data_IF_190292854191
#
_entry.id   IF_190292854191
#
_cell.length_a   1.000
_cell.length_b   1.000
_cell.length_c   1.000
_cell.angle_alpha   90.00
_cell.angle_beta   90.00
_cell.angle_gamma   90.00
#
_symmetry.space_group_name_H-M   'P 1'
#
loop_
_entity.id
_entity.type
_entity.pdbx_description
1 polymer ?
#
# COMPACT_ATOMS: atom_id res chain seq x y z
N UNK A 1 7.55 -10.95 -7.42
CA UNK A 1 7.26 -10.54 -6.65
C UNK A 1 7.15 -11.63 -4.92
N UNK A 2 7.75 -11.15 -4.42
CA UNK A 2 7.95 -12.37 -2.90
C UNK A 2 6.47 -11.69 -2.23
N UNK A 3 5.25 -12.75 -2.51
CA UNK A 3 3.79 -12.79 -1.91
C UNK A 3 4.09 -12.72 -0.73
N UNK A 4 4.84 -13.98 0.02
CA UNK A 4 5.30 -13.74 1.55
C UNK A 4 5.49 -12.54 2.23
N UNK A 5 5.68 -11.22 1.14
CA UNK A 5 5.94 -10.18 2.35
C UNK A 5 4.96 -9.08 2.62
N UNK A 6 4.08 -9.66 1.79
CA UNK A 6 2.52 -9.10 1.38
C UNK A 6 1.73 -9.21 2.82
N UNK A 7 1.79 -10.98 3.01
CA UNK A 7 1.00 -11.82 3.65
C UNK A 7 -0.43 -11.76 2.96
N UNK A 8 -1.43 -11.17 3.98
CA UNK A 8 -3.02 -11.71 3.04
C UNK A 8 -3.29 -10.48 1.85
N UNK A 9 -4.10 -11.15 0.67
CA UNK A 9 -4.51 -10.05 -0.56
C UNK A 9 -6.23 -10.11 -0.02
N UNK A 10 -6.46 -8.85 -0.67
CA UNK A 10 -7.70 -8.84 -1.05
C UNK A 10 -8.29 -8.59 -2.39
N UNK A 11 -9.20 -9.47 -2.75
CA UNK A 11 -10.10 -8.96 -4.08
C UNK A 11 -10.45 -7.52 -4.57
N UNK A 12 -10.63 -6.99 -5.55
CA UNK A 12 -11.68 -6.05 -5.63
C UNK A 12 -12.95 -6.18 -5.03
N UNK A 13 -13.49 -7.17 -5.13
CA UNK A 13 -14.84 -7.03 -4.70
C UNK A 13 -14.88 -7.27 -2.85
N UNK A 14 -13.76 -7.69 -2.11
CA UNK A 14 -13.42 -7.64 -1.11
C UNK A 14 -13.21 -6.55 -0.30
N UNK A 15 -12.53 -5.77 -1.41
CA UNK A 15 -12.23 -4.13 -0.89
C UNK A 15 -13.44 -3.71 -1.09
N UNK A 16 -14.17 -3.23 -2.03
CA UNK A 16 -15.51 -2.61 -2.52
C UNK A 16 -16.41 -2.96 -0.78
N UNK A 17 -16.39 -4.51 -0.76
CA UNK A 17 -17.25 -4.19 0.81
C UNK A 17 -16.59 -4.16 2.10
N UNK A 18 -15.79 -3.84 1.87
CA UNK A 18 -14.66 -3.07 3.13
C UNK A 18 -15.20 -1.53 3.45
N UNK A 19 -14.68 -1.24 1.98
CA UNK A 19 -14.86 0.36 1.86
C UNK A 19 -16.36 0.67 2.17
N UNK A 20 -17.64 -0.20 1.51
CA UNK A 20 -18.72 0.10 1.23
C UNK A 20 -19.00 1.20 -0.03
N UNK A 21 -17.61 0.45 -0.93
CA UNK A 21 -18.32 1.57 -2.21
C UNK A 21 -18.82 0.34 -3.41
N UNK A 22 -19.06 0.81 -4.18
CA UNK A 22 -19.34 0.00 -5.72
C UNK A 22 -17.51 -0.23 -5.90
N UNK A 23 -17.24 -1.76 -6.81
CA UNK A 23 -16.52 -2.30 -7.69
C UNK A 23 -15.96 -0.77 -8.20
N UNK A 24 -16.87 -0.10 -9.19
CA UNK A 24 -16.42 0.95 -9.97
C UNK A 24 -15.38 2.07 -9.35
N UNK A 25 -16.29 2.13 -8.13
CA UNK A 25 -15.13 3.59 -7.33
C UNK A 25 -14.10 2.81 -6.65
N UNK A 26 -13.74 1.37 -6.21
CA UNK A 26 -12.48 1.18 -6.18
C UNK A 26 -11.48 1.15 -7.33
N UNK A 27 -11.83 0.31 -8.27
CA UNK A 27 -10.84 0.69 -9.35
C UNK A 27 -10.55 2.17 -9.78
N UNK A 28 -11.08 2.97 -9.61
CA UNK A 28 -10.72 4.43 -9.78
C UNK A 28 -9.69 4.53 -8.70
N UNK A 29 -10.13 4.29 -7.34
CA UNK A 29 -8.86 4.39 -6.32
C UNK A 29 -7.62 4.23 -7.00
N UNK A 30 -7.66 2.72 -7.66
CA UNK A 30 -6.51 2.34 -8.31
C UNK A 30 -5.88 3.24 -9.19
N UNK A 31 -6.87 3.81 -10.11
CA UNK A 31 -6.29 4.75 -11.71
C UNK A 31 -5.82 5.93 -10.63
N UNK A 32 -6.13 6.45 -9.67
CA UNK A 32 -5.70 7.38 -9.17
C UNK A 32 -4.77 7.59 -8.12
N UNK A 33 -3.97 5.86 -7.98
CA UNK A 33 -2.83 5.55 -7.06
C UNK A 33 -3.70 5.96 -5.89
N UNK A 34 -4.34 5.56 -5.25
CA UNK A 34 -4.95 6.13 -4.07
C UNK A 34 -4.58 4.14 -3.29
N UNK A 35 -4.74 4.02 -4.19
CA UNK A 35 -4.65 2.04 -3.81
C UNK A 35 -3.63 1.36 -4.97
N UNK A 36 -2.69 0.55 -4.73
CA UNK A 36 -2.25 -0.61 -5.50
C UNK A 36 -2.63 -1.95 -5.32
N UNK A 37 -2.89 -2.37 -6.78
CA UNK A 37 -3.33 -4.06 -6.99
C UNK A 37 -2.39 -4.58 -7.84
N UNK A 38 -2.15 -5.82 -7.51
CA UNK A 38 -0.87 -6.45 -8.05
C UNK A 38 -1.68 -8.07 -8.59
N UNK A 39 -1.72 -8.08 -10.13
CA UNK A 39 -1.90 -9.21 -10.65
C UNK A 39 -1.80 -10.38 -10.09
N UNK A 40 -2.27 -11.46 -9.02
CA UNK A 40 -1.73 -12.38 -8.74
C UNK A 40 -1.48 -13.68 -9.80
N UNK A 41 -0.86 -15.12 -9.09
CA UNK A 41 -1.02 -16.03 -10.25
C UNK A 41 -2.04 -16.78 -10.83
N UNK A 42 -2.84 -16.66 -9.92
CA UNK A 42 -4.63 -16.95 -10.53
C UNK A 42 -5.37 -15.76 -11.47
N UNK A 43 -4.56 -14.78 -11.53
CA UNK A 43 -5.38 -14.01 -12.68
C UNK A 43 -6.38 -13.41 -11.78
N UNK A 44 -5.89 -12.86 -10.36
CA UNK A 44 -7.09 -12.29 -9.56
C UNK A 44 -6.00 -11.15 -9.33
N UNK A 45 -6.95 -10.04 -9.90
CA UNK A 45 -6.10 -8.76 -9.35
C UNK A 45 -6.62 -7.96 -7.50
N UNK A 46 -5.16 -8.29 -6.94
CA UNK A 46 -5.34 -8.09 -5.71
C UNK A 46 -5.11 -6.98 -5.25
N UNK A 47 -5.28 -6.67 -4.24
CA UNK A 47 -4.75 -5.30 -3.03
C UNK A 47 -4.32 -5.96 -1.30
N UNK A 48 -2.77 -5.83 -1.05
CA UNK A 48 -2.47 -5.81 0.06
C UNK A 48 -3.55 -5.43 1.56
N UNK A 49 -4.22 -6.27 1.90
CA UNK A 49 -5.10 -6.67 2.88
C UNK A 49 -4.33 -5.28 4.32
N UNK A 50 -3.04 -5.09 4.39
CA UNK A 50 -2.58 -4.12 4.93
C UNK A 50 -2.83 -2.38 4.63
N UNK A 51 -3.07 -2.58 3.43
CA UNK A 51 -3.51 -0.92 2.79
C UNK A 51 -5.04 -0.81 3.79
N UNK A 52 -6.19 -0.98 3.93
CA UNK A 52 -7.40 -1.32 4.73
C UNK A 52 -6.75 -1.27 6.04
N UNK A 53 -7.40 -0.14 7.13
CA UNK A 53 -7.91 -0.03 8.30
C UNK A 53 -9.23 0.15 8.14
N UNK A 54 -9.74 -1.40 9.35
CA UNK A 54 -10.98 -1.41 9.36
C UNK A 54 -12.03 -1.31 8.10
N UNK A 55 -13.15 -0.68 8.09
CA UNK A 55 -13.58 -0.19 7.11
C UNK A 55 -12.88 1.68 5.67
N UNK A 56 -11.57 1.53 6.12
CA UNK A 56 -11.06 2.91 5.28
C UNK A 56 -9.97 2.51 4.83
N UNK A 57 -9.02 3.54 4.31
CA UNK A 57 -7.70 3.01 3.66
C UNK A 57 -7.28 3.64 4.78
N UNK A 58 -5.46 2.76 4.47
CA UNK A 58 -4.53 3.26 5.64
C UNK A 58 -4.57 4.70 5.51
N UNK A 59 -4.49 5.87 7.09
CA UNK A 59 -4.13 7.04 6.83
C UNK A 59 -2.57 7.31 6.72
N UNK A 60 -2.46 8.21 5.69
CA UNK A 60 -1.33 8.33 5.04
C UNK A 60 -0.62 7.42 3.81
N UNK A 61 -1.47 6.36 3.86
CA UNK A 61 -0.99 5.70 2.68
C UNK A 61 -0.93 6.14 0.99
N UNK A 62 -1.70 6.75 0.95
CA UNK A 62 -1.86 7.93 -0.25
C UNK A 62 -0.92 8.58 -0.24
N UNK A 63 -0.36 9.71 0.40
CA UNK A 63 0.92 10.55 0.70
C UNK A 63 2.06 10.03 0.26
N UNK A 64 2.53 8.62 1.27
CA UNK A 64 3.88 7.54 1.02
C UNK A 64 3.93 7.25 -0.53
N UNK A 65 2.89 6.60 -0.70
CA UNK A 65 2.64 6.09 -2.84
C UNK A 65 3.13 7.18 -2.89
N UNK A 66 2.43 8.83 -3.26
CA UNK A 66 2.58 9.40 -3.95
C UNK A 66 4.42 9.98 -3.96
N UNK A 67 4.81 10.05 -2.58
CA UNK A 67 6.32 9.97 -2.65
C UNK A 67 7.02 9.03 -3.03
N UNK A 68 7.07 7.65 -3.17
CA UNK A 68 7.69 6.77 -3.25
C UNK A 68 7.55 6.71 -5.37
N UNK A 69 6.02 7.04 -5.40
CA UNK A 69 6.12 7.57 -6.85
C UNK A 69 7.03 8.23 -7.56
N UNK A 70 7.09 9.26 -7.06
CA UNK A 70 7.69 10.66 -7.31
C UNK A 70 9.16 10.47 -7.61
N UNK A 71 9.88 9.57 -6.59
CA UNK A 71 10.87 9.06 -6.39
C UNK A 71 11.75 7.84 -7.36
N UNK A 72 10.29 7.76 -8.62
CA UNK A 72 10.68 7.03 -9.57
C UNK A 72 10.75 5.66 -9.05
N UNK A 73 10.23 5.33 -8.20
CA UNK A 73 9.38 3.90 -7.74
C UNK A 73 8.18 3.14 -8.92
N UNK A 74 8.33 2.14 -9.32
CA UNK A 74 7.10 1.54 -9.81
C UNK A 74 6.44 1.09 -8.82
N UNK A 75 4.77 0.54 -9.57
CA UNK A 75 4.33 -0.31 -8.29
C UNK A 75 4.83 -1.28 -7.42
N UNK A 76 5.15 -2.71 -8.16
CA UNK A 76 6.09 -3.50 -7.22
C UNK A 76 7.15 -2.91 -6.43
N UNK A 77 8.00 -2.28 -6.68
CA UNK A 77 8.76 -1.48 -6.19
C UNK A 77 8.34 -0.80 -5.02
N UNK A 78 7.04 0.04 -4.92
CA UNK A 78 6.52 0.45 -4.07
C UNK A 78 6.48 -0.24 -2.57
N UNK A 79 5.19 -1.48 -3.09
CA UNK A 79 5.08 -2.42 -2.43
C UNK A 79 6.14 -3.07 -1.92
N UNK A 80 7.45 -3.36 -2.34
CA UNK A 80 8.61 -3.95 -1.66
C UNK A 80 9.15 -3.40 -0.41
N UNK A 81 9.24 -2.17 -1.03
CA UNK A 81 9.67 -1.01 -0.18
C UNK A 81 9.00 -0.80 1.19
N UNK A 82 7.32 -0.56 1.02
CA UNK A 82 6.56 -0.84 2.51
C UNK A 82 6.78 -1.76 3.20
N UNK A 83 6.85 -3.04 2.59
CA UNK A 83 6.82 -4.37 3.57
C UNK A 83 7.97 -4.99 3.28
N UNK A 84 9.44 -4.49 3.56
CA UNK A 84 10.22 -4.47 3.76
C UNK A 84 11.26 -3.75 5.28
N UNK A 85 11.18 -4.79 5.82
CA UNK A 85 12.03 -4.39 7.08
C UNK A 85 12.92 -3.10 7.23
N UNK A 86 12.98 -2.23 8.17
CA UNK A 86 14.29 -1.33 7.79
C UNK A 86 14.58 -1.09 9.46
N UNK A 87 16.16 -1.24 9.28
CA UNK A 87 16.58 -0.83 10.81
C UNK A 87 16.32 0.17 10.98
N UNK A 88 15.52 1.37 10.47
CA UNK A 88 15.47 3.02 11.21
C UNK A 88 14.26 2.66 11.69
N UNK A 89 13.10 1.84 11.91
CA UNK A 89 11.94 1.61 12.22
C UNK A 89 11.66 0.00 12.12
N UNK A 90 10.45 0.06 13.88
CA UNK A 90 10.44 -1.10 14.55
C UNK A 90 9.43 -1.93 13.58
N UNK A 91 10.54 -2.43 12.37
CA UNK A 91 9.38 -3.23 11.63
C UNK A 91 9.54 -2.71 9.88
N UNK A 92 8.63 -3.14 9.70
CA UNK A 92 8.19 -2.68 8.33
C UNK A 92 7.59 -1.39 8.00
N UNK A 93 7.91 0.05 7.21
CA UNK A 93 7.33 0.85 6.67
C UNK A 93 5.57 1.12 7.24
N UNK A 94 5.16 -0.32 6.63
CA UNK A 94 3.15 -0.46 6.54
C UNK A 94 3.20 -0.39 7.57
N UNK A 95 3.92 -1.50 8.54
CA UNK A 95 3.50 -1.55 9.93
C UNK A 95 3.76 -0.58 11.12
N UNK A 96 4.73 0.87 10.81
CA UNK A 96 4.64 1.67 11.23
C UNK A 96 3.45 2.50 10.80
N UNK A 97 3.30 2.50 9.92
CA UNK A 97 1.72 3.30 9.37
C UNK A 97 0.71 3.23 10.35
N UNK A 98 0.38 1.69 10.28
CA UNK A 98 -0.68 1.32 11.04
C UNK A 98 -0.28 1.81 12.74
N UNK A 99 0.93 2.14 13.57
CA UNK A 99 0.94 2.45 14.73
C UNK A 99 1.33 4.18 14.67
N UNK A 100 0.51 4.69 13.99
CA UNK A 100 0.18 5.80 14.01
C UNK A 100 2.42 6.49 13.63
N UNK A 101 2.76 6.01 12.97
CA UNK A 101 4.03 6.68 12.80
C UNK A 101 4.75 7.18 11.28
N UNK A 102 3.11 7.49 10.57
CA UNK A 102 3.70 7.85 8.96
C UNK A 102 4.01 8.97 9.00
N UNK A 103 4.47 10.11 9.92
CA UNK A 103 5.19 11.24 9.59
C UNK A 103 7.15 10.42 9.44
N UNK A 104 7.36 9.66 10.33
CA UNK A 104 8.72 8.70 10.22
C UNK A 104 8.61 8.27 8.45
N UNK A 105 7.66 7.65 8.43
CA UNK A 105 7.58 6.69 7.04
C UNK A 105 7.41 7.71 6.14
N UNK A 106 6.97 8.67 6.24
CA UNK A 106 7.60 9.78 4.88
C UNK A 106 8.38 10.57 4.91
N UNK A 107 9.71 10.32 6.12
CA UNK A 107 10.48 10.99 6.36
C UNK A 107 11.46 9.94 5.38
N UNK A 108 11.45 9.05 5.74
CA UNK A 108 12.07 7.77 5.19
C UNK A 108 11.94 8.05 3.20
N UNK A 109 10.53 8.02 2.96
CA UNK A 109 10.54 7.95 1.40
C UNK A 109 10.95 9.23 1.05
N UNK A 110 11.11 10.38 1.45
CA UNK A 110 11.21 11.54 1.08
C UNK A 110 13.18 11.63 0.97
N UNK A 111 13.15 10.67 1.97
CA UNK A 111 15.13 10.85 1.59
C UNK A 111 15.37 9.55 0.47
N UNK A 112 14.59 9.31 0.40
CA UNK A 112 15.18 8.34 -0.90
C UNK A 112 15.23 9.17 -2.44
N UNK A 113 14.75 10.20 -2.48
CA UNK A 113 14.89 11.41 -3.65
C UNK A 113 15.88 12.10 -3.27
N UNK A 114 17.06 12.06 -2.32
CA UNK A 114 17.97 12.30 -2.55
C UNK A 114 18.91 12.00 -3.13
#
# INVERSE_FOLDING_TARGET
MADGLVGDWLTIPDVADRLGLPPGRVRQLLRDRKLVAVLRPDGALCVPAAFLDGDHILKGLHGTLTLLFDCGFDEPESLRWLFTADDSLPGTPIQAMTEHRGTEVNRRAQALAL
#
